data_IF_298493712859
#
_entry.id   IF_298493712859
#
_cell.length_a   1.000
_cell.length_b   1.000
_cell.length_c   1.000
_cell.angle_alpha   90.00
_cell.angle_beta   90.00
_cell.angle_gamma   90.00
#
_symmetry.space_group_name_H-M   'P 1'
#
loop_
_entity.id
_entity.type
_entity.pdbx_description
1 polymer ?
#
# COMPACT_ATOMS: atom_id res chain seq x y z
N UNK A 1 10.73 12.71 -8.04
CA UNK A 1 10.66 11.53 -8.09
C UNK A 1 8.77 11.01 -8.68
N UNK A 2 8.97 10.40 -9.69
CA UNK A 2 7.79 9.98 -10.07
C UNK A 2 7.41 8.76 -9.35
N UNK A 3 6.11 8.77 -8.73
CA UNK A 3 5.82 7.37 -8.21
C UNK A 3 4.70 7.04 -8.69
N UNK A 4 4.54 5.75 -9.10
CA UNK A 4 3.39 4.96 -9.83
C UNK A 4 2.27 5.19 -8.11
N UNK A 5 1.09 5.47 -8.44
CA UNK A 5 -0.01 4.66 -8.09
C UNK A 5 -0.62 3.42 -7.99
N UNK A 6 -0.65 2.72 -7.06
CA UNK A 6 -1.00 1.49 -6.98
C UNK A 6 -2.01 1.01 -6.12
N UNK A 7 -2.45 1.69 -5.37
CA UNK A 7 -4.07 1.55 -4.54
C UNK A 7 -4.53 2.78 -4.17
N UNK A 8 -5.66 2.67 -3.89
CA UNK A 8 -6.45 4.09 -3.91
C UNK A 8 -7.56 3.71 -2.39
N UNK A 9 -7.40 3.83 -1.39
CA UNK A 9 -8.60 3.09 -0.44
C UNK A 9 -9.38 4.09 0.15
N UNK A 10 -11.13 4.91 0.15
CA UNK A 10 -11.34 5.89 0.62
C UNK A 10 -11.29 5.57 2.73
N UNK A 11 -10.85 6.72 3.61
CA UNK A 11 -10.92 6.79 4.98
C UNK A 11 -12.25 6.35 5.41
N UNK A 12 -12.50 5.36 6.07
CA UNK A 12 -13.47 5.35 6.76
C UNK A 12 -14.60 6.13 7.71
N UNK A 13 -13.66 6.74 8.24
CA UNK A 13 -14.05 7.87 9.31
C UNK A 13 -13.81 9.32 8.72
N UNK A 14 -12.99 9.48 7.93
CA UNK A 14 -12.44 11.26 7.30
C UNK A 14 -12.68 11.46 6.15
N UNK A 15 -12.45 12.51 5.53
CA UNK A 15 -12.34 12.83 4.17
C UNK A 15 -11.08 12.60 3.98
N UNK A 16 -11.32 12.11 2.81
CA UNK A 16 -9.30 11.96 2.13
C UNK A 16 -9.19 10.59 1.84
N UNK A 17 -8.03 9.71 1.08
CA UNK A 17 -8.06 8.73 0.60
C UNK A 17 -6.73 8.05 0.84
N UNK A 18 -6.17 6.69 1.14
CA UNK A 18 -5.03 6.10 1.62
C UNK A 18 -4.83 6.16 0.41
N UNK A 19 -3.78 6.40 0.28
CA UNK A 19 -2.62 6.19 -0.92
C UNK A 19 -1.25 5.07 -1.09
N UNK A 20 -1.55 3.64 -1.82
CA UNK A 20 -0.40 3.41 -2.12
C UNK A 20 0.39 3.50 -3.70
N UNK A 21 1.64 4.14 -3.63
CA UNK A 21 2.76 4.30 -3.93
C UNK A 21 3.58 3.79 -4.51
N UNK A 22 4.22 3.17 -5.76
CA UNK A 22 5.94 2.69 -6.21
C UNK A 22 6.48 3.96 -6.71
N UNK A 23 7.96 4.23 -6.17
CA UNK A 23 9.02 5.18 -6.89
C UNK A 23 9.47 4.59 -7.59
N UNK A 24 10.08 5.40 -8.47
CA UNK A 24 11.35 4.19 -9.74
C UNK A 24 12.33 3.73 -8.97
N UNK A 25 12.81 4.10 -7.87
CA UNK A 25 13.49 3.22 -6.76
C UNK A 25 12.73 2.29 -6.14
N UNK A 26 12.15 1.65 -6.57
CA UNK A 26 11.42 0.33 -5.76
C UNK A 26 11.03 0.78 -4.30
N UNK A 27 10.45 1.83 -3.84
CA UNK A 27 9.93 2.63 -2.25
C UNK A 27 8.64 2.31 -2.83
N UNK A 28 8.26 1.67 -1.77
CA UNK A 28 6.66 1.68 -1.60
C UNK A 28 5.99 2.71 -0.49
N UNK A 29 5.29 3.52 -0.85
CA UNK A 29 5.27 4.36 0.20
C UNK A 29 3.20 4.70 0.60
N UNK A 30 3.41 4.71 1.77
CA UNK A 30 1.74 4.56 2.08
C UNK A 30 1.49 6.16 2.88
N UNK A 31 0.61 6.82 1.93
CA UNK A 31 0.65 8.40 2.44
C UNK A 31 -1.02 8.35 2.44
N UNK A 32 -1.04 9.57 2.77
CA UNK A 32 -2.51 10.10 3.10
C UNK A 32 -3.02 11.15 2.09
N UNK A 33 -4.07 11.02 1.29
CA UNK A 33 -4.34 12.56 0.06
C UNK A 33 -6.04 12.51 0.89
N UNK A 34 -6.00 14.35 1.16
CA UNK A 34 -7.14 14.86 1.43
C UNK A 34 -8.04 14.33 -0.29
N UNK A 35 -9.72 14.72 -0.03
CA UNK A 35 -10.06 14.35 -1.33
C UNK A 35 -10.04 16.08 -1.84
N UNK A 36 -9.55 16.03 -3.35
CA UNK A 36 -9.33 16.82 -4.24
C UNK A 36 -8.09 17.09 -4.37
N UNK A 37 -7.13 16.49 -3.40
CA UNK A 37 -5.81 16.51 -3.56
C UNK A 37 -5.21 15.95 -4.69
N UNK A 38 -4.00 15.90 -5.17
CA UNK A 38 -3.28 15.39 -5.86
C UNK A 38 -2.43 14.84 -5.52
N UNK A 39 -2.02 15.43 -4.41
CA UNK A 39 -0.43 15.29 -3.14
C UNK A 39 -1.14 14.42 -2.39
N UNK A 40 -0.35 13.22 -1.54
CA UNK A 40 -0.29 12.90 -0.34
C UNK A 40 0.64 13.04 0.44
N UNK A 41 0.23 12.78 1.69
CA UNK A 41 1.60 12.99 2.28
C UNK A 41 1.84 11.45 2.99
N UNK A 42 3.01 11.51 3.08
CA UNK A 42 3.90 10.18 3.12
C UNK A 42 3.66 9.60 4.86
N UNK A 43 3.15 8.77 4.90
CA UNK A 43 3.16 8.53 6.60
C UNK A 43 3.97 7.32 6.72
N UNK A 44 4.38 6.22 5.60
CA UNK A 44 5.58 4.91 5.95
C UNK A 44 5.93 5.02 4.55
N UNK A 45 7.14 4.58 4.66
CA UNK A 45 7.66 4.10 3.69
C UNK A 45 8.58 2.66 3.89
N UNK A 46 8.40 1.95 2.41
CA UNK A 46 8.90 -0.06 2.68
C UNK A 46 9.83 -0.25 1.59
N UNK A 47 10.82 -0.83 1.55
CA UNK A 47 11.40 -1.51 0.69
C UNK A 47 10.40 -2.54 0.03
N UNK A 48 10.30 -3.04 -1.09
CA UNK A 48 9.95 -4.23 -2.08
C UNK A 48 9.82 -5.80 -0.96
N UNK A 49 11.01 -5.60 -0.48
CA UNK A 49 11.43 -7.15 0.13
C UNK A 49 10.71 -6.74 1.55
N UNK A 50 10.76 -5.74 2.11
CA UNK A 50 9.96 -5.40 3.44
C UNK A 50 8.68 -6.05 3.25
N UNK A 51 7.73 -4.86 1.89
CA UNK A 51 6.68 -5.26 1.88
C UNK A 51 6.23 -6.58 1.17
N UNK A 52 6.97 -7.17 0.61
CA UNK A 52 6.44 -8.30 0.23
C UNK A 52 6.53 -9.48 1.51
N UNK A 53 7.51 -9.58 2.47
CA UNK A 53 7.72 -10.15 4.01
C UNK A 53 6.28 -9.94 4.47
N UNK A 54 5.81 -8.51 4.49
CA UNK A 54 5.20 -7.88 5.61
C UNK A 54 3.37 -8.52 5.05
N UNK A 55 3.28 -8.45 3.23
CA UNK A 55 1.88 -9.00 3.24
C UNK A 55 1.99 -10.83 3.08
N UNK A 56 2.65 -11.36 3.09
CA UNK A 56 3.14 -12.64 3.35
C UNK A 56 2.71 -13.04 4.58
N UNK A 57 3.18 -12.65 5.67
CA UNK A 57 2.85 -12.28 7.13
C UNK A 57 0.95 -12.10 7.15
N UNK A 58 0.53 -11.03 6.97
CA UNK A 58 -0.68 -11.17 6.63
C UNK A 58 -1.59 -11.88 5.94
N UNK A 59 -0.99 -12.18 4.71
CA UNK A 59 -1.75 -13.56 3.98
C UNK A 59 -1.98 -14.65 4.83
N UNK A 60 -0.79 -14.87 5.52
CA UNK A 60 -0.77 -15.96 6.65
C UNK A 60 -1.44 -16.25 7.60
N UNK A 61 -2.09 -15.29 7.66
CA UNK A 61 -2.92 -15.08 9.00
C UNK A 61 -2.23 -14.59 10.34
N UNK A 62 -0.83 -14.24 10.25
CA UNK A 62 0.14 -14.01 11.13
C UNK A 62 -0.73 -13.12 12.33
N UNK A 63 -0.99 -13.37 13.50
CA UNK A 63 -1.59 -12.62 14.82
C UNK A 63 -0.85 -11.64 14.50
N UNK A 64 0.50 -11.20 14.99
CA UNK A 64 0.96 -10.25 15.23
C UNK A 64 1.26 -8.86 13.42
N UNK A 65 1.17 -9.47 12.80
CA UNK A 65 0.87 -8.82 11.53
C UNK A 65 -0.60 -8.33 11.51
N UNK A 66 -1.44 -9.18 11.63
CA UNK A 66 -2.84 -8.58 11.40
C UNK A 66 -3.42 -7.24 12.52
N UNK A 67 -2.79 -7.18 13.30
CA UNK A 67 -3.25 -6.33 14.51
C UNK A 67 -2.08 -4.98 13.95
N UNK A 68 -1.55 -4.62 13.04
CA UNK A 68 -0.32 -4.16 12.78
C UNK A 68 -1.62 -2.58 12.05
N UNK A 69 -0.72 -1.71 12.47
CA UNK A 69 -1.97 -0.09 11.73
C UNK A 69 -2.32 -0.61 10.23
N UNK A 70 -3.14 0.49 9.94
CA UNK A 70 -4.07 0.02 8.71
C UNK A 70 -2.54 0.34 7.53
N UNK A 71 -1.84 0.89 7.61
CA UNK A 71 -0.57 0.70 6.92
C UNK A 71 -0.35 -0.99 6.23
N UNK A 72 0.16 -1.33 7.02
CA UNK A 72 0.40 -2.61 6.69
C UNK A 72 -0.24 -3.57 6.26
N UNK A 73 -1.74 -3.23 6.40
CA UNK A 73 -2.94 -4.12 5.88
C UNK A 73 -3.20 -3.47 4.28
N UNK A 74 -2.66 -2.19 3.93
CA UNK A 74 -2.92 -1.77 3.01
C UNK A 74 -1.77 -2.36 2.04
N UNK A 75 -1.34 -2.41 2.57
CA UNK A 75 0.29 -2.87 1.79
C UNK A 75 0.03 -4.41 1.39
N UNK A 76 -0.47 -5.45 2.18
CA UNK A 76 -0.99 -6.72 1.67
C UNK A 76 -2.11 -6.24 0.45
N UNK A 77 -3.55 -5.85 0.88
CA UNK A 77 -4.23 -5.69 -0.53
C UNK A 77 -3.51 -5.19 -2.25
N UNK A 78 -2.89 -4.15 -1.82
CA UNK A 78 -2.22 -3.84 -3.02
C UNK A 78 -1.03 -5.22 -3.23
N UNK A 79 -0.24 -5.19 -2.88
CA UNK A 79 0.41 -6.44 -3.19
C UNK A 79 -0.49 -7.50 -3.75
N UNK A 80 -1.59 -8.27 -3.69
CA UNK A 80 -2.77 -8.80 -3.65
C UNK A 80 -2.82 -8.62 -5.09
N UNK A 81 -3.04 -6.89 -5.38
CA UNK A 81 -3.60 -6.41 -6.64
C UNK A 81 -2.68 -6.22 -8.13
N UNK A 82 -1.37 -6.09 -7.36
CA UNK A 82 -0.35 -6.29 -8.13
C UNK A 82 0.18 -7.26 -8.75
N UNK A 83 0.05 -8.42 -7.76
CA UNK A 83 0.12 -10.01 -8.17
C UNK A 83 -0.85 -10.20 -9.16
N UNK A 84 -2.06 -10.03 -8.87
CA UNK A 84 -3.44 -10.47 -9.79
C UNK A 84 -3.18 -10.20 -11.34
N UNK A 85 -2.64 -8.49 -11.41
CA UNK A 85 -2.55 -7.52 -12.41
C UNK A 85 -1.46 -8.70 -13.53
N UNK A 86 -0.34 -9.21 -13.01
CA UNK A 86 1.00 -10.05 -12.59
C UNK A 86 0.55 -11.21 -13.67
N UNK A 87 -0.58 -11.74 -13.26
CA UNK A 87 -1.07 -12.93 -13.53
C UNK A 87 -2.15 -13.22 -14.44
N UNK A 88 -2.58 -11.97 -15.16
CA UNK A 88 -3.54 -11.39 -16.11
C UNK A 88 -2.89 -11.20 -17.24
N UNK A 89 -1.56 -10.93 -17.44
CA UNK A 89 -0.96 -10.56 -18.89
C UNK A 89 0.14 -11.74 -19.54
N UNK A 90 -0.77 -13.45 -18.74
CA UNK A 90 -0.44 -14.87 -19.09
C UNK A 90 -0.99 -15.46 -20.08
#
# INVERSE_FOLDING_TARGET
MDAVQLASIPLHKKTGRRVLAISDDQVVHIGVAADGSDSALTQASFTLIEAAALAEAVLAGNPTAMTQPGAERMLAAALIITLRQIGSDG
#
